data_IF_652828958730
#
_entry.id   IF_652828958730
#
_cell.length_a   1.000
_cell.length_b   1.000
_cell.length_c   1.000
_cell.angle_alpha   90.00
_cell.angle_beta   90.00
_cell.angle_gamma   90.00
#
_symmetry.space_group_name_H-M   'P 1'
#
loop_
_entity.id
_entity.type
_entity.pdbx_description
1 polymer ?
#
# COMPACT_ATOMS: atom_id res chain seq x y z
N UNK A 1 9.12 30.75 3.35
CA UNK A 1 10.29 30.33 4.30
C UNK A 1 9.08 28.81 4.76
N UNK A 2 8.68 27.80 3.88
CA UNK A 2 8.49 26.35 3.84
C UNK A 2 9.58 25.21 4.74
N UNK A 3 9.58 24.85 5.61
CA UNK A 3 9.76 23.71 6.26
C UNK A 3 9.31 22.57 5.98
N UNK A 4 9.94 21.97 5.29
CA UNK A 4 9.37 20.66 4.72
C UNK A 4 9.81 20.03 5.90
N UNK A 5 9.17 19.09 7.23
CA UNK A 5 10.06 18.23 7.82
C UNK A 5 9.34 16.44 7.73
N UNK A 6 9.87 16.16 5.95
CA UNK A 6 9.66 14.88 6.15
C UNK A 6 9.96 13.88 7.52
N UNK A 7 9.50 13.61 8.98
CA UNK A 7 9.89 12.47 9.80
C UNK A 7 9.54 11.22 8.73
N UNK A 8 10.53 10.74 8.41
CA UNK A 8 10.18 9.42 7.77
C UNK A 8 10.97 8.53 9.36
N UNK A 9 10.31 8.03 10.22
CA UNK A 9 11.36 6.85 11.19
C UNK A 9 11.26 5.70 10.64
N UNK A 10 12.98 5.78 9.59
CA UNK A 10 13.79 4.54 10.03
C UNK A 10 14.51 4.15 10.99
N UNK A 11 13.85 3.05 11.62
CA UNK A 11 14.86 2.47 12.86
C UNK A 11 15.83 2.04 11.93
N UNK A 12 17.29 2.47 11.82
CA UNK A 12 18.60 1.84 11.70
C UNK A 12 19.03 1.02 12.92
N UNK A 13 18.67 -0.50 12.71
CA UNK A 13 19.80 -1.19 13.69
C UNK A 13 20.50 -1.16 12.96
N UNK A 14 22.08 -0.97 13.44
CA UNK A 14 22.86 -1.35 12.88
C UNK A 14 23.28 -2.55 13.94
N UNK A 15 23.78 -3.56 12.99
CA UNK A 15 24.59 -4.90 13.58
C UNK A 15 25.32 -5.53 12.58
N UNK A 16 26.55 -4.41 12.78
CA UNK A 16 27.76 -4.86 12.46
C UNK A 16 28.41 -4.06 11.18
N UNK A 17 29.11 -2.82 11.54
CA UNK A 17 30.20 -1.91 10.75
C UNK A 17 30.53 -1.00 11.84
N UNK A 18 31.83 -0.84 11.78
CA UNK A 18 32.66 0.09 12.56
C UNK A 18 32.35 1.74 12.06
N UNK A 19 31.26 1.85 12.35
CA UNK A 19 31.35 3.73 11.91
C UNK A 19 31.58 4.19 13.21
N UNK A 20 31.55 5.82 13.14
CA UNK A 20 31.00 6.55 14.45
C UNK A 20 30.38 6.59 15.22
N UNK A 21 30.02 6.69 16.29
CA UNK A 21 29.50 6.71 17.51
C UNK A 21 28.05 7.57 16.84
N UNK A 22 26.70 7.38 17.06
CA UNK A 22 25.99 8.33 17.04
C UNK A 22 25.70 8.92 17.78
N UNK A 23 25.86 10.46 17.44
CA UNK A 23 25.96 11.35 19.03
C UNK A 23 24.43 11.49 19.38
N UNK A 24 24.39 12.64 19.92
CA UNK A 24 22.59 11.99 20.86
C UNK A 24 21.80 13.16 20.05
N UNK A 25 23.17 14.18 19.02
CA UNK A 25 22.24 14.81 18.13
C UNK A 25 21.28 14.25 16.67
N UNK A 26 22.14 12.88 16.39
CA UNK A 26 22.00 12.19 15.43
C UNK A 26 20.37 11.56 15.53
N UNK A 27 20.25 11.30 17.13
CA UNK A 27 18.66 10.80 17.08
C UNK A 27 17.61 11.68 17.78
N UNK A 28 16.75 11.26 16.84
CA UNK A 28 15.05 11.80 17.14
C UNK A 28 14.68 11.12 18.58
N UNK A 29 15.14 11.48 19.55
CA UNK A 29 14.75 10.94 20.46
C UNK A 29 14.96 11.62 22.14
N UNK A 30 14.26 11.80 22.88
CA UNK A 30 13.34 10.92 23.26
C UNK A 30 11.55 11.16 22.62
N UNK A 31 11.16 9.77 21.85
CA UNK A 31 9.44 9.86 21.42
C UNK A 31 8.82 8.92 22.85
N UNK A 32 8.50 10.26 23.52
CA UNK A 32 7.66 10.10 25.51
C UNK A 32 6.28 9.43 24.78
N UNK A 33 5.69 8.21 25.29
CA UNK A 33 4.11 8.64 25.69
C UNK A 33 4.18 8.99 26.97
N UNK A 34 3.53 10.51 27.30
CA UNK A 34 3.53 10.70 29.07
C UNK A 34 2.24 9.77 29.15
N UNK A 35 2.61 9.55 30.17
CA UNK A 35 1.05 8.76 31.16
C UNK A 35 -0.33 9.76 31.28
N UNK A 36 0.10 10.70 30.70
CA UNK A 36 -1.47 11.52 30.70
C UNK A 36 -2.04 11.69 29.48
N UNK A 37 -1.26 10.79 28.14
CA UNK A 37 -1.44 10.86 27.13
C UNK A 37 -1.78 9.33 27.24
N UNK A 38 -1.26 8.69 27.60
CA UNK A 38 -1.37 7.11 27.49
C UNK A 38 -2.83 6.47 27.60
N UNK A 39 -3.82 6.92 28.23
CA UNK A 39 -4.88 6.94 28.36
C UNK A 39 -6.08 7.33 26.90
N UNK A 40 -5.22 8.51 26.08
CA UNK A 40 -5.59 8.52 24.28
C UNK A 40 -5.27 7.18 23.38
N UNK A 41 -4.35 6.39 23.92
CA UNK A 41 -4.37 5.01 23.06
C UNK A 41 -5.38 4.20 23.07
N UNK A 42 -6.13 3.67 22.05
CA UNK A 42 -5.34 3.87 20.51
C UNK A 42 -6.14 5.34 19.81
N UNK A 43 -5.65 6.00 19.56
CA UNK A 43 -5.52 7.24 18.71
C UNK A 43 -6.65 7.27 17.60
N UNK A 44 -6.69 5.95 17.24
CA UNK A 44 -7.69 5.54 15.81
C UNK A 44 -8.12 4.29 15.91
N UNK A 45 -9.15 3.75 15.55
CA UNK A 45 -9.85 2.57 15.91
C UNK A 45 -10.82 2.14 14.78
N UNK A 46 -11.02 0.60 14.77
CA UNK A 46 -12.06 0.00 13.60
C UNK A 46 -13.21 0.68 13.64
N UNK A 47 -13.83 0.69 12.35
CA UNK A 47 -14.93 1.64 12.38
C UNK A 47 -16.16 0.85 11.32
N UNK A 48 -17.16 0.08 11.66
CA UNK A 48 -17.78 -0.88 11.06
C UNK A 48 -19.05 0.24 10.40
N UNK A 49 -19.13 1.04 10.89
CA UNK A 49 -20.17 2.06 10.15
C UNK A 49 -19.80 2.46 9.03
N UNK A 50 -18.13 2.46 7.89
CA UNK A 50 -17.98 3.02 7.39
C UNK A 50 -18.20 2.03 6.29
N UNK A 51 -18.62 1.76 5.21
CA UNK A 51 -18.84 1.20 3.59
C UNK A 51 -18.70 1.91 2.27
N UNK A 52 -17.99 1.02 1.80
CA UNK A 52 -17.53 1.73 0.45
C UNK A 52 -17.79 0.55 -0.49
N UNK A 53 -18.30 0.65 -2.35
CA UNK A 53 -18.20 -0.05 -3.06
C UNK A 53 -17.25 -0.48 -3.63
N UNK A 54 -17.11 -1.90 -3.00
CA UNK A 54 -15.51 -2.47 -3.79
C UNK A 54 -15.67 -2.78 -5.58
N UNK A 55 -14.92 -2.44 -6.24
CA UNK A 55 -15.23 -2.31 -7.73
C UNK A 55 -14.57 -4.07 -7.78
N UNK A 56 -13.66 -4.87 -6.93
CA UNK A 56 -12.81 -6.08 -7.46
C UNK A 56 -14.49 -7.33 -7.08
N UNK A 57 -14.80 -6.92 -5.70
CA UNK A 57 -15.91 -7.97 -5.16
C UNK A 57 -17.36 -7.86 -5.47
N UNK A 58 -17.78 -6.59 -6.36
CA UNK A 58 -19.01 -5.50 -6.73
C UNK A 58 -19.89 -5.98 -5.74
N UNK A 59 -19.47 -5.89 -4.31
CA UNK A 59 -20.31 -5.58 -3.30
C UNK A 59 -19.53 -4.50 -2.05
N UNK A 60 -20.57 -3.96 -1.53
CA UNK A 60 -20.48 -3.29 -0.43
C UNK A 60 -19.50 -4.10 0.65
N UNK A 61 -18.95 -3.23 1.27
CA UNK A 61 -17.64 -3.45 2.44
C UNK A 61 -17.71 -2.79 3.01
N UNK A 62 -17.53 -3.52 4.60
CA UNK A 62 -16.84 -2.60 5.56
C UNK A 62 -15.51 -2.44 6.30
N UNK A 63 -15.01 -1.61 4.79
CA UNK A 63 -13.76 -1.62 4.81
C UNK A 63 -12.29 -1.29 5.85
N UNK A 64 -12.88 -0.60 6.50
CA UNK A 64 -12.24 -0.51 7.98
C UNK A 64 -13.10 -1.34 9.20
N UNK A 65 -13.59 -2.17 9.00
CA UNK A 65 -14.25 -2.88 10.26
C UNK A 65 -13.36 -3.71 11.37
N UNK A 66 -12.24 -4.38 10.14
CA UNK A 66 -11.22 -5.54 11.27
C UNK A 66 -10.60 -4.42 12.13
N UNK A 67 -9.66 -4.21 11.19
CA UNK A 67 -8.00 -4.03 12.00
C UNK A 67 -7.88 -2.25 11.17
N UNK A 68 -7.32 -1.29 11.84
CA UNK A 68 -6.56 0.06 11.36
C UNK A 68 -5.70 0.19 12.13
N UNK A 69 -4.38 0.17 11.00
CA UNK A 69 -3.17 0.29 11.90
C UNK A 69 -1.88 0.84 10.78
N UNK A 70 -0.91 0.51 10.70
CA UNK A 70 0.61 0.93 10.05
C UNK A 70 0.59 2.13 8.94
N UNK A 71 0.38 2.87 9.56
CA UNK A 71 -0.14 4.73 9.00
C UNK A 71 1.07 5.10 8.43
N UNK A 72 0.69 5.96 7.43
CA UNK A 72 1.42 7.26 7.11
C UNK A 72 0.68 8.62 7.90
N UNK A 73 1.81 9.83 7.96
CA UNK A 73 1.33 10.82 8.73
C UNK A 73 2.17 11.53 7.84
N UNK A 74 1.85 12.97 7.39
CA UNK A 74 1.78 13.89 6.78
C UNK A 74 1.38 15.07 7.45
N UNK A 75 1.84 16.70 7.62
CA UNK A 75 1.25 17.76 7.86
C UNK A 75 0.38 18.43 6.42
N UNK A 76 -0.70 18.92 6.14
CA UNK A 76 -1.22 19.35 5.04
C UNK A 76 -2.10 20.62 5.41
N UNK A 77 -2.30 21.66 5.62
CA UNK A 77 -3.37 22.89 5.82
C UNK A 77 -3.72 22.97 7.04
N UNK A 78 -2.15 23.00 8.13
CA UNK A 78 -1.85 22.73 9.31
C UNK A 78 -2.77 21.82 10.05
N UNK A 79 -3.25 20.79 9.16
CA UNK A 79 -4.01 18.96 9.69
C UNK A 79 -2.67 18.24 9.70
N UNK A 80 -2.82 17.51 10.49
CA UNK A 80 -2.11 16.24 10.79
C UNK A 80 -3.24 14.98 9.44
N UNK A 81 -2.55 14.94 8.70
CA UNK A 81 -3.42 13.09 7.36
C UNK A 81 -2.48 12.05 8.11
N UNK A 82 -3.44 11.57 8.16
CA UNK A 82 -3.28 9.60 8.79
C UNK A 82 -3.43 9.16 7.34
N UNK A 83 -2.74 8.83 6.72
CA UNK A 83 -3.09 7.36 5.88
C UNK A 83 -3.20 5.75 6.17
N UNK A 84 -3.94 5.69 6.79
CA UNK A 84 -3.86 4.59 7.75
C UNK A 84 -3.80 3.47 6.89
N UNK A 85 -3.51 2.26 7.16
CA UNK A 85 -3.87 0.66 6.55
C UNK A 85 -5.52 0.37 7.20
N UNK A 86 -5.91 -0.13 6.41
CA UNK A 86 -7.66 -0.76 6.71
C UNK A 86 -7.69 -1.95 6.01
N UNK A 87 -8.26 -3.06 7.14
CA UNK A 87 -8.67 -4.53 7.15
C UNK A 87 -10.48 -4.07 7.02
N UNK A 88 -11.05 -4.95 5.77
CA UNK A 88 -12.11 -5.85 5.97
C UNK A 88 -12.07 -7.34 6.96
N UNK A 89 -13.64 -7.71 7.10
CA UNK A 89 -13.58 -9.64 7.41
C UNK A 89 -14.06 -10.25 5.97
N UNK A 90 -13.82 -9.82 5.18
CA UNK A 90 -14.61 -10.16 3.98
C UNK A 90 -13.71 -10.25 2.36
N UNK A 91 -12.62 -9.40 2.64
CA UNK A 91 -11.16 -10.18 1.88
C UNK A 91 -10.68 -11.54 2.09
N UNK A 92 -9.35 -12.14 0.92
CA UNK A 92 -8.99 -13.22 0.86
C UNK A 92 -7.91 -12.68 1.91
N UNK A 93 -7.47 -13.91 2.69
CA UNK A 93 -6.14 -14.25 3.45
C UNK A 93 -6.04 -13.40 4.45
N UNK A 94 -7.85 -13.56 4.99
CA UNK A 94 -8.12 -12.77 6.57
C UNK A 94 -8.22 -11.05 6.37
N UNK A 95 -8.40 -10.87 4.80
CA UNK A 95 -8.77 -9.85 4.93
C UNK A 95 -7.98 -8.54 4.00
N UNK A 96 -8.80 -7.91 3.22
CA UNK A 96 -8.19 -6.71 1.90
C UNK A 96 -7.56 -5.80 2.57
N UNK A 97 -6.45 -5.46 2.53
CA UNK A 97 -6.05 -4.10 3.04
C UNK A 97 -6.33 -3.04 2.04
N UNK A 98 -6.57 -1.94 2.54
CA UNK A 98 -6.90 -0.90 1.77
C UNK A 98 -6.23 0.62 2.91
N UNK A 99 -5.84 1.90 1.91
CA UNK A 99 -5.47 2.71 2.35
C UNK A 99 -6.99 3.87 2.87
N UNK A 100 -7.09 4.32 4.07
CA UNK A 100 -8.03 5.10 4.61
C UNK A 100 -7.15 6.07 4.51
N UNK A 101 -7.98 7.54 5.15
CA UNK A 101 -7.49 9.14 4.79
C UNK A 101 -8.13 9.57 6.13
N UNK A 102 -7.52 10.15 7.33
CA UNK A 102 -8.73 10.59 8.69
C UNK A 102 -7.75 12.05 8.48
N UNK A 103 -8.09 13.18 9.07
CA UNK A 103 -7.55 14.55 9.46
C UNK A 103 -7.37 14.83 10.87
N UNK A 104 -6.68 15.43 11.08
CA UNK A 104 -6.74 15.89 12.82
C UNK A 104 -6.18 17.88 12.96
N UNK A 105 -6.60 18.04 13.50
CA UNK A 105 -6.06 19.51 14.25
C UNK A 105 -4.87 19.41 14.84
N UNK A 106 -4.67 18.41 16.09
CA UNK A 106 -3.86 18.25 17.36
C UNK A 106 -2.98 16.99 16.93
N UNK A 107 -3.50 15.93 15.97
CA UNK A 107 -2.52 14.58 15.98
C UNK A 107 -2.86 13.53 16.93
N UNK A 108 -3.86 13.98 17.24
CA UNK A 108 -4.15 12.63 18.54
C UNK A 108 -5.76 12.33 18.39
N UNK A 109 -6.29 13.45 18.20
CA UNK A 109 -7.95 13.28 17.78
C UNK A 109 -8.45 13.13 16.51
N UNK A 110 -9.03 11.93 16.02
CA UNK A 110 -9.16 12.10 14.77
C UNK A 110 -10.83 11.33 14.19
N UNK A 111 -11.92 12.51 14.28
CA UNK A 111 -12.76 12.46 14.26
C UNK A 111 -13.52 11.87 13.05
N UNK A 112 -14.63 10.85 13.25
CA UNK A 112 -15.32 9.98 12.04
C UNK A 112 -16.04 11.46 10.67
N UNK A 113 -15.92 12.65 11.21
CA UNK A 113 -16.33 12.50 10.09
C UNK A 113 -15.53 13.91 9.71
N UNK A 114 -14.38 13.81 9.80
CA UNK A 114 -13.00 14.28 9.55
C UNK A 114 -12.16 12.93 8.59
N UNK A 115 -12.43 11.72 8.52
CA UNK A 115 -12.64 10.52 8.15
C UNK A 115 -12.71 10.54 6.71
N UNK A 116 -12.09 10.06 5.71
CA UNK A 116 -12.62 9.91 4.56
C UNK A 116 -13.29 8.59 3.90
N UNK A 117 -14.86 8.90 3.90
CA UNK A 117 -15.71 7.89 3.57
C UNK A 117 -15.08 6.60 3.04
N UNK A 118 -14.60 6.56 2.05
CA UNK A 118 -14.12 5.70 0.85
C UNK A 118 -12.82 5.48 1.41
N UNK A 119 -12.60 4.10 1.08
CA UNK A 119 -10.50 4.14 0.91
C UNK A 119 -10.25 4.88 0.09
N UNK A 120 -8.87 5.71 -0.04
CA UNK A 120 -8.25 6.30 -1.13
C UNK A 120 -7.51 5.96 -2.01
N UNK A 121 -6.89 4.81 -1.51
CA UNK A 121 -6.17 3.81 -2.43
C UNK A 121 -6.70 2.30 -2.13
N UNK A 122 -7.03 1.72 -3.19
CA UNK A 122 -7.48 0.27 -2.92
C UNK A 122 -7.08 -0.43 -4.34
N UNK A 123 -7.08 -1.89 -4.23
CA UNK A 123 -6.92 -2.69 -5.60
C UNK A 123 -8.23 -2.54 -6.02
N UNK A 124 -8.37 -2.07 -7.25
CA UNK A 124 -9.01 -1.98 -8.30
C UNK A 124 -8.56 -1.96 -9.38
N UNK A 125 -9.65 -2.71 -10.51
CA UNK A 125 -9.25 -3.26 -11.65
C UNK A 125 -9.41 -2.38 -12.83
N UNK A 126 -8.51 -2.09 -13.93
CA UNK A 126 -7.76 -1.09 -14.91
C UNK A 126 -9.05 -1.74 -16.13
N UNK A 127 -9.28 -0.26 -16.55
CA UNK A 127 -10.00 -0.85 -18.34
C UNK A 127 -9.09 -1.88 -19.30
N UNK A 128 -9.63 -2.78 -19.35
CA UNK A 128 -8.97 -3.90 -20.04
C UNK A 128 -8.75 -5.19 -19.62
N UNK A 129 -8.48 -5.49 -17.75
CA UNK A 129 -8.44 -6.57 -17.35
C UNK A 129 -9.67 -7.13 -17.81
N UNK A 130 -9.54 -8.55 -18.33
CA UNK A 130 -10.85 -8.99 -18.94
C UNK A 130 -11.17 -10.32 -17.74
N UNK A 131 -10.12 -9.99 -16.44
CA UNK A 131 -10.56 -10.47 -15.36
C UNK A 131 -11.82 -9.87 -14.71
N UNK A 132 -12.11 -8.73 -15.31
CA UNK A 132 -13.59 -8.17 -14.41
C UNK A 132 -14.76 -8.74 -14.44
N UNK A 133 -15.43 -9.83 -15.39
CA UNK A 133 -16.77 -10.50 -15.71
C UNK A 133 -16.23 -11.75 -14.97
N UNK A 134 -17.60 -11.11 -13.92
CA UNK A 134 -18.98 -11.71 -12.74
C UNK A 134 -18.59 -13.03 -12.41
N UNK A 135 -17.28 -13.80 -13.09
CA UNK A 135 -17.39 -15.49 -13.49
C UNK A 135 -15.95 -15.46 -12.98
N UNK A 136 -15.57 -15.42 -11.82
CA UNK A 136 -13.97 -15.89 -10.70
C UNK A 136 -14.40 -17.28 -10.44
N UNK A 137 -15.63 -17.88 -10.83
CA UNK A 137 -16.25 -19.11 -10.14
C UNK A 137 -16.89 -19.66 -11.21
N UNK A 138 -16.27 -19.42 -13.09
CA UNK A 138 -16.73 -19.66 -14.03
C UNK A 138 -15.65 -19.85 -14.59
N UNK A 139 -15.09 -21.15 -14.87
CA UNK A 139 -13.46 -22.06 -15.67
C UNK A 139 -13.66 -21.10 -16.80
N UNK A 140 -13.84 -20.30 -17.37
CA UNK A 140 -13.67 -19.72 -18.39
C UNK A 140 -12.43 -18.73 -18.85
N UNK A 141 -12.14 -17.86 -17.25
CA UNK A 141 -11.04 -16.92 -17.46
C UNK A 141 -9.59 -17.38 -16.71
N UNK A 142 -9.47 -18.79 -16.53
CA UNK A 142 -8.06 -19.79 -15.67
C UNK A 142 -7.47 -19.72 -16.94
N UNK A 143 -7.63 -19.80 -18.05
CA UNK A 143 -7.12 -20.68 -19.31
C UNK A 143 -6.41 -19.09 -20.30
N UNK A 144 -7.03 -17.72 -19.60
CA UNK A 144 -6.70 -16.50 -20.56
C UNK A 144 -5.94 -15.88 -19.64
N UNK A 145 -6.16 -15.86 -17.66
CA UNK A 145 -4.95 -14.91 -17.13
C UNK A 145 -4.31 -16.27 -16.29
N UNK A 146 -3.13 -16.56 -17.43
CA UNK A 146 -2.14 -17.29 -16.36
C UNK A 146 -1.38 -16.58 -15.62
N UNK A 147 -1.47 -16.83 -13.98
CA UNK A 147 -0.91 -16.52 -13.24
C UNK A 147 1.11 -17.21 -13.25
N UNK A 148 1.83 -16.10 -14.03
CA UNK A 148 3.22 -16.59 -13.77
C UNK A 148 3.91 -16.24 -12.35
N UNK A 149 3.38 -16.97 -11.56
CA UNK A 149 4.00 -17.02 -10.44
C UNK A 149 5.42 -16.88 -10.36
N UNK A 150 6.91 -17.24 -11.19
CA UNK A 150 7.75 -16.86 -10.97
C UNK A 150 8.71 -15.73 -11.87
N UNK A 151 7.56 -15.34 -12.61
CA UNK A 151 8.20 -13.83 -12.86
C UNK A 151 7.69 -12.80 -11.86
N UNK A 152 6.90 -12.93 -11.00
CA UNK A 152 5.87 -12.38 -9.60
C UNK A 152 5.12 -11.14 -10.80
N UNK A 153 4.57 -11.71 -11.97
CA UNK A 153 4.18 -11.04 -12.96
C UNK A 153 2.44 -11.79 -13.42
N UNK A 154 1.24 -10.62 -13.39
CA UNK A 154 0.08 -11.55 -13.84
C UNK A 154 0.02 -11.26 -15.76
N UNK A 155 0.04 -11.82 -16.40
CA UNK A 155 0.00 -11.76 -18.33
C UNK A 155 -1.61 -11.96 -18.12
N UNK A 156 -1.63 -10.36 -18.88
CA UNK A 156 -3.56 -10.35 -19.23
C UNK A 156 -3.13 -11.16 -20.91
N UNK A 157 -3.19 -11.82 -21.11
CA UNK A 157 -3.19 -12.38 -22.72
C UNK A 157 -1.77 -11.79 -23.18
N UNK A 158 -1.62 -11.66 -24.51
CA UNK A 158 -0.39 -12.05 -25.12
C UNK A 158 0.61 -10.53 -25.17
N UNK A 159 1.26 -10.38 -24.33
CA UNK A 159 2.04 -9.36 -24.03
C UNK A 159 1.50 -8.15 -23.13
N UNK A 160 0.04 -7.63 -22.39
CA UNK A 160 -0.13 -7.23 -21.51
C UNK A 160 -0.35 -7.67 -19.96
N UNK A 161 0.27 -6.52 -19.16
CA UNK A 161 0.67 -6.99 -17.98
C UNK A 161 -0.60 -6.06 -17.21
N UNK A 162 -1.14 -6.20 -15.98
CA UNK A 162 -2.20 -5.30 -15.50
C UNK A 162 -1.34 -5.11 -14.06
N UNK A 163 -1.18 -3.71 -14.23
CA UNK A 163 -1.19 -3.33 -12.40
C UNK A 163 -2.24 -3.77 -11.29
N UNK A 164 -3.40 -3.77 -11.25
CA UNK A 164 -4.43 -4.43 -10.62
C UNK A 164 -4.43 -5.45 -10.18
N UNK A 165 -3.36 -6.50 -10.18
CA UNK A 165 -3.18 -7.56 -10.32
C UNK A 165 -2.00 -7.70 -9.14
N UNK A 166 -1.25 -6.92 -8.74
CA UNK A 166 -0.30 -6.39 -7.68
C UNK A 166 -0.86 -6.60 -6.46
N UNK A 167 -1.98 -5.76 -5.82
CA UNK A 167 -2.35 -5.50 -5.46
C UNK A 167 -4.47 -6.41 -5.06
N UNK A 168 -4.53 -7.52 -6.06
CA UNK A 168 -6.41 -8.14 -6.38
C UNK A 168 -6.63 -8.98 -4.85
N UNK A 169 -5.51 -9.41 -4.36
CA UNK A 169 -6.43 -10.33 -3.27
C UNK A 169 -6.10 -9.78 -1.91
N UNK A 170 -4.70 -9.43 -1.60
CA UNK A 170 -4.57 -9.08 -0.70
C UNK A 170 -4.35 -7.43 0.25
N UNK A 171 -4.40 -6.54 -1.38
CA UNK A 171 -4.93 -5.36 -1.10
C UNK A 171 -3.58 -4.26 -1.22
N UNK A 172 -3.41 -2.99 -1.09
CA UNK A 172 -2.48 -1.70 -0.46
C UNK A 172 -2.28 -1.74 0.98
N UNK A 173 -1.33 -1.60 1.57
CA UNK A 173 -0.65 -1.71 2.61
C UNK A 173 0.76 -0.98 2.93
N UNK A 174 0.55 -0.54 4.35
CA UNK A 174 1.75 0.21 4.94
C UNK A 174 2.42 0.93 4.03
N UNK A 175 1.84 2.21 4.05
CA UNK A 175 1.92 3.31 3.23
C UNK A 175 3.03 4.56 3.54
N UNK A 176 3.94 4.52 2.94
CA UNK A 176 4.70 5.64 3.29
C UNK A 176 4.34 6.97 2.61
N UNK A 177 4.40 8.25 3.13
CA UNK A 177 4.07 9.41 1.77
C UNK A 177 5.22 10.23 2.23
N UNK A 178 5.64 10.98 1.33
CA UNK A 178 6.29 12.09 0.86
C UNK A 178 6.11 13.09 0.10
N UNK A 179 6.83 14.84 -0.01
CA UNK A 179 5.79 15.64 -0.59
C UNK A 179 7.51 16.27 -1.27
N UNK A 180 6.92 16.25 -2.71
CA UNK A 180 8.56 17.12 -3.44
C UNK A 180 8.41 18.28 -3.56
N UNK A 181 8.79 19.51 -3.58
CA UNK A 181 9.07 20.71 -3.75
C UNK A 181 7.54 21.59 -4.47
N UNK A 182 7.79 20.55 -5.67
CA UNK A 182 6.55 20.89 -6.24
C UNK A 182 4.60 20.73 -5.91
N UNK A 183 4.82 19.98 -4.60
CA UNK A 183 3.86 20.15 -3.93
C UNK A 183 2.85 18.56 -4.37
N UNK A 184 3.84 17.86 -5.10
CA UNK A 184 3.29 16.49 -5.70
C UNK A 184 3.91 15.31 -4.11
N UNK A 185 2.31 14.49 -4.00
CA UNK A 185 2.85 13.53 -2.78
C UNK A 185 3.36 12.09 -3.42
N UNK A 186 3.80 11.78 -3.26
CA UNK A 186 4.71 10.28 -3.28
C UNK A 186 3.98 9.04 -2.28
N UNK A 187 3.78 8.38 -2.65
CA UNK A 187 3.60 7.26 -1.59
C UNK A 187 3.95 5.91 -2.27
N UNK A 188 4.70 5.20 -1.17
CA UNK A 188 5.26 3.94 -0.88
C UNK A 188 4.73 3.06 -0.60
N UNK A 189 4.53 1.84 -0.76
CA UNK A 189 2.94 1.21 -0.40
C UNK A 189 3.63 -0.04 -0.83
N UNK A 190 2.96 -1.55 -0.35
CA UNK A 190 3.08 -2.44 -0.13
C UNK A 190 2.03 -2.96 -1.28
N UNK A 191 1.98 -3.46 -2.51
CA UNK A 191 1.31 -4.41 -3.04
C UNK A 191 1.28 -5.78 -2.77
N UNK A 192 0.23 -6.52 -2.18
CA UNK A 192 -0.04 -8.32 -1.91
C UNK A 192 -0.92 -8.43 -2.90
N UNK A 193 -0.89 -9.45 -3.37
CA UNK A 193 -1.60 -10.58 -4.27
C UNK A 193 -2.14 -11.65 -3.92
N UNK A 194 -1.85 -12.01 -2.67
CA UNK A 194 -2.00 -13.30 -1.57
C UNK A 194 -0.85 -13.75 -1.64
N UNK A 195 0.26 -13.73 -2.19
CA UNK A 195 1.76 -14.53 -2.53
C UNK A 195 2.92 -13.82 -2.40
N UNK A 196 2.69 -12.93 -2.88
CA UNK A 196 3.98 -11.70 -3.03
C UNK A 196 4.29 -10.50 -3.08
N UNK A 197 4.59 -9.88 -1.47
CA UNK A 197 4.60 -8.51 -1.24
C UNK A 197 5.88 -8.07 -2.43
N UNK A 198 5.15 -6.77 -3.09
CA UNK A 198 6.03 -5.67 -3.83
C UNK A 198 5.91 -4.50 -3.42
N UNK A 199 7.27 -3.88 -3.19
CA UNK A 199 7.13 -2.23 -3.29
C UNK A 199 6.47 -1.75 -4.44
N UNK A 200 5.23 -1.08 -4.40
CA UNK A 200 5.26 -0.23 -5.17
C UNK A 200 4.88 1.14 -5.10
N UNK A 201 4.78 2.48 -6.03
CA UNK A 201 4.60 3.80 -5.98
C UNK A 201 3.12 3.99 -6.44
N UNK A 202 2.64 5.18 -5.44
CA UNK A 202 1.53 5.61 -6.01
C UNK A 202 2.12 7.15 -6.17
N UNK A 203 1.32 8.64 -6.92
CA UNK A 203 1.13 9.85 -6.55
C UNK A 203 0.07 10.38 -6.88
N UNK A 204 -0.37 11.86 -6.08
CA UNK A 204 -1.12 12.62 -6.00
C UNK A 204 -0.74 13.70 -5.50
N UNK A 205 -1.91 14.60 -6.41
CA UNK A 205 -1.66 16.44 -5.53
C UNK A 205 -2.78 16.79 -4.85
N UNK A 206 -3.03 15.85 -3.57
CA UNK A 206 -4.32 16.04 -3.21
C UNK A 206 -4.71 14.88 -2.16
N UNK A 207 -3.82 13.93 -1.65
CA UNK A 207 -3.87 12.89 -0.90
C UNK A 207 -5.50 12.32 -1.17
N UNK A 208 -6.31 12.49 -2.13
CA UNK A 208 -7.53 12.11 -2.19
C UNK A 208 -7.65 10.65 -3.40
N UNK A 209 -6.95 11.33 -4.50
CA UNK A 209 -6.95 10.90 -5.76
C UNK A 209 -5.30 10.51 -5.94
N UNK A 210 -5.43 8.88 -6.27
CA UNK A 210 -3.83 8.57 -6.37
C UNK A 210 -3.69 7.83 -7.88
N UNK A 211 -2.90 8.07 -8.86
CA UNK A 211 -2.26 7.22 -10.09
C UNK A 211 -0.99 6.28 -9.23
N UNK A 212 -1.21 5.15 -9.27
CA UNK A 212 -0.55 3.74 -9.56
C UNK A 212 0.48 4.47 -10.55
N UNK A 213 1.47 3.81 -10.24
CA UNK A 213 2.61 3.85 -11.16
C UNK A 213 3.76 2.34 -11.08
N UNK A 214 2.97 1.46 -10.43
CA UNK A 214 3.54 0.68 -10.00
C UNK A 214 4.87 0.03 -9.74
N UNK A 215 5.54 -1.12 -9.56
CA UNK A 215 6.54 -1.32 -8.70
C UNK A 215 7.49 -0.38 -8.88
N UNK A 216 8.06 -0.23 -7.76
CA UNK A 216 9.41 0.55 -7.53
C UNK A 216 10.48 0.15 -8.29
N UNK A 217 10.85 -1.29 -8.00
CA UNK A 217 11.97 -1.74 -8.92
C UNK A 217 11.02 -2.83 -10.60
N UNK A 218 12.12 -2.52 -11.08
CA UNK A 218 12.25 -3.52 -12.44
C UNK A 218 12.33 -4.92 -11.97
N UNK A 219 11.21 -5.42 -11.89
CA UNK A 219 12.32 -7.01 -11.53
C UNK A 219 13.26 -7.49 -13.19
N UNK A 220 14.83 -7.87 -12.42
CA UNK A 220 15.35 -8.22 -13.12
C UNK A 220 14.70 -9.94 -13.66
N UNK A 221 14.43 -9.91 -15.01
CA UNK A 221 14.15 -10.92 -15.42
C UNK A 221 15.22 -12.13 -15.65
N UNK A 222 15.51 -12.77 -14.43
CA UNK A 222 16.64 -13.40 -14.47
C UNK A 222 16.04 -14.95 -16.08
N UNK A 223 16.48 -14.52 -16.91
CA UNK A 223 16.90 -15.66 -17.91
C UNK A 223 17.77 -16.17 -17.49
N UNK A 224 17.65 -17.44 -16.55
CA UNK A 224 18.92 -18.48 -16.72
C UNK A 224 18.47 -19.16 -18.03
N UNK A 225 20.31 -18.76 -18.97
CA UNK A 225 20.58 -19.10 -19.65
C UNK A 225 20.84 -20.44 -20.25
N UNK A 226 19.85 -21.12 -20.09
CA UNK A 226 19.90 -22.53 -20.69
C UNK A 226 20.49 -22.79 -22.10
N UNK A 227 22.05 -22.50 -21.42
CA UNK A 227 23.07 -22.59 -22.41
C UNK A 227 22.40 -24.43 -23.23
N UNK A 228 22.02 -23.90 -24.25
CA UNK A 228 21.32 -25.21 -24.88
C UNK A 228 23.16 -25.54 -25.64
N UNK A 229 23.39 -26.49 -25.32
CA UNK A 229 24.30 -26.69 -26.23
C UNK A 229 23.93 -27.77 -27.29
N UNK A 230 24.20 -27.38 -28.87
CA UNK A 230 23.96 -28.11 -29.49
C UNK A 230 24.66 -29.42 -30.02
N UNK A 231 23.71 -30.38 -29.66
CA UNK A 231 24.04 -31.53 -30.08
C UNK A 231 24.42 -31.30 -31.87
N UNK A 232 26.23 -31.68 -32.10
CA UNK A 232 26.41 -32.11 -33.21
C UNK A 232 26.13 -33.26 -33.77
N UNK A 233 25.13 -33.48 -34.64
CA UNK A 233 25.22 -34.29 -35.72
C UNK A 233 26.38 -34.97 -36.08
N UNK A 234 27.32 -36.07 -35.81
CA UNK A 234 27.92 -36.92 -36.28
C UNK A 234 27.43 -38.22 -36.48
#
# INVERSE_FOLDING_TARGET
MTMMEIIMMMKVCDRGGGGPPLNECDVVMPVTKPVAQASRNPIFSPNASFSFFCPWHHKHLKWQAKDVFNPAALVRDHKVHLLFRAEDFDGMHAGTSRIGLARSEDGLHFPAEDTHPSPVLFPAPEEGDCCFRVDYLEDTCKDKCQRDTAAGMVKVGEGKYSMSLYDAEGGCEDPRVVQDEEGTYFMLYTSYDGHVARLSVASSNNLTTWTKHGLAFKQRIGFLSTRATPCRAD
#
